data_IF_456349513866
#
_entry.id   IF_456349513866
#
_cell.length_a   1.000
_cell.length_b   1.000
_cell.length_c   1.000
_cell.angle_alpha   90.00
_cell.angle_beta   90.00
_cell.angle_gamma   90.00
#
_symmetry.space_group_name_H-M   'P 1'
#
loop_
_entity.id
_entity.type
_entity.pdbx_description
1 polymer ?
#
# COMPACT_ATOMS: atom_id res chain seq x y z
N UNK A 1 -7.70 -5.29 2.62
CA UNK A 1 -6.99 -5.91 2.01
C UNK A 1 -5.53 -5.82 2.07
N UNK A 2 -4.38 -6.66 2.36
CA UNK A 2 -3.12 -6.14 3.13
C UNK A 2 -2.44 -6.08 1.69
N UNK A 3 -1.02 -5.45 1.71
CA UNK A 3 -0.39 -5.11 0.43
C UNK A 3 1.43 -5.39 1.33
N UNK A 4 1.88 -6.20 0.51
CA UNK A 4 3.04 -6.49 1.16
C UNK A 4 4.46 -6.13 0.75
N UNK A 5 5.43 -5.33 0.81
CA UNK A 5 6.04 -4.58 0.16
C UNK A 5 7.52 -5.50 0.92
N UNK A 6 8.59 -5.63 -0.25
CA UNK A 6 9.86 -5.89 -0.35
C UNK A 6 10.79 -5.18 0.76
N UNK A 7 11.63 -5.69 1.08
CA UNK A 7 12.44 -5.58 1.83
C UNK A 7 13.14 -4.04 1.01
N UNK A 8 13.55 -2.49 1.57
CA UNK A 8 13.96 -2.31 0.17
C UNK A 8 13.36 -1.30 -0.44
N UNK A 9 11.81 -1.51 -0.22
CA UNK A 9 11.05 -0.17 -0.69
C UNK A 9 10.99 1.01 -0.48
N UNK A 10 11.44 2.33 -1.47
CA UNK A 10 11.21 3.83 -1.30
C UNK A 10 10.38 4.23 -0.09
N UNK A 11 10.92 5.15 0.29
CA UNK A 11 9.33 6.23 0.83
C UNK A 11 8.14 6.65 -0.03
N UNK A 12 9.17 6.92 -1.24
CA UNK A 12 8.32 7.22 -2.20
C UNK A 12 7.12 6.67 -2.81
N UNK A 13 7.55 5.13 -2.97
CA UNK A 13 6.77 4.13 -3.40
C UNK A 13 5.61 3.98 -2.45
N UNK A 14 6.01 4.35 -1.08
CA UNK A 14 4.76 3.90 0.01
C UNK A 14 3.90 5.56 0.08
N UNK A 15 4.59 6.51 0.14
CA UNK A 15 3.82 7.71 -0.12
C UNK A 15 2.69 7.51 -1.68
N UNK A 16 3.33 7.39 -2.91
CA UNK A 16 2.36 6.66 -4.22
C UNK A 16 1.33 6.05 -3.88
N UNK A 17 1.74 5.01 -2.52
CA UNK A 17 0.77 3.88 -2.75
C UNK A 17 -0.81 4.85 -1.54
N UNK A 18 0.13 5.65 -0.21
CA UNK A 18 -1.08 6.26 0.34
C UNK A 18 -1.88 7.10 -0.19
N UNK A 19 -1.14 7.99 -1.44
CA UNK A 19 -2.09 8.82 -1.83
C UNK A 19 -3.37 8.50 -3.13
N UNK A 20 -2.82 7.07 -3.46
CA UNK A 20 -3.21 6.45 -4.56
C UNK A 20 -5.15 6.10 -3.65
N UNK A 21 -4.49 5.70 -2.10
CA UNK A 21 -5.63 4.58 -1.60
C UNK A 21 -6.45 6.14 -0.76
N UNK A 22 -5.78 7.30 -0.55
CA UNK A 22 -6.32 8.37 0.09
C UNK A 22 -7.30 8.98 -0.96
N UNK A 23 -6.84 8.73 -2.18
CA UNK A 23 -7.78 9.39 -3.61
C UNK A 23 -8.81 8.58 -3.83
N UNK A 24 -9.11 7.61 -3.11
CA UNK A 24 -9.76 6.33 -3.91
C UNK A 24 -10.71 6.71 -2.45
N UNK A 25 -10.58 7.40 -1.58
CA UNK A 25 -11.77 7.50 -0.46
C UNK A 25 -11.42 6.44 0.76
N UNK A 26 -10.38 5.44 0.80
CA UNK A 26 -9.58 4.58 1.66
C UNK A 26 -8.72 5.19 3.11
N UNK A 27 -8.92 4.23 4.12
CA UNK A 27 -7.83 4.51 5.04
C UNK A 27 -6.43 3.61 4.49
N UNK A 28 -5.04 3.90 4.88
CA UNK A 28 -3.60 2.75 4.36
C UNK A 28 -3.74 3.27 5.69
N UNK A 29 -2.87 1.93 6.14
CA UNK A 29 -2.18 1.70 7.47
C UNK A 29 -1.11 1.08 6.98
N UNK A 30 0.22 1.94 7.26
CA UNK A 30 1.36 1.69 7.41
C UNK A 30 2.22 0.44 8.59
N UNK A 31 2.38 -0.46 8.48
CA UNK A 31 3.13 -0.93 9.45
C UNK A 31 4.47 -1.65 8.98
N UNK A 32 5.54 -0.68 9.50
CA UNK A 32 6.89 -0.88 9.18
C UNK A 32 7.81 -2.06 10.13
N UNK A 33 7.94 -3.37 9.16
CA UNK A 33 8.59 -4.03 10.58
C UNK A 33 10.13 -3.68 10.11
N UNK A 34 10.87 -4.83 10.46
CA UNK A 34 12.66 -5.02 9.93
C UNK A 34 12.65 -5.37 8.76
N UNK A 35 12.14 -6.52 8.66
CA UNK A 35 12.08 -7.32 7.72
C UNK A 35 11.42 -6.70 6.06
N UNK A 36 10.31 -6.49 6.28
CA UNK A 36 9.09 -6.03 5.48
C UNK A 36 8.39 -5.22 6.16
N UNK A 37 7.44 -4.22 4.85
CA UNK A 37 6.65 -3.30 5.20
C UNK A 37 5.38 -3.56 5.02
N UNK A 38 4.26 -3.98 5.45
CA UNK A 38 3.20 -3.87 5.23
C UNK A 38 1.99 -3.04 5.36
N UNK A 39 1.49 -2.54 4.28
CA UNK A 39 0.10 -1.53 4.44
C UNK A 39 -1.05 -2.00 4.22
N UNK A 40 -1.45 -2.04 5.42
CA UNK A 40 -3.06 -2.50 5.84
C UNK A 40 -4.38 -1.65 5.01
N UNK A 41 -4.87 -2.10 3.88
CA UNK A 41 -6.30 -1.08 3.25
C UNK A 41 -7.21 -1.35 4.33
N UNK A 42 -7.41 -0.04 4.82
CA UNK A 42 -8.44 0.21 5.60
C UNK A 42 -10.23 0.72 4.98
N UNK A 43 -11.30 0.12 4.43
CA UNK A 43 -12.31 0.74 3.85
C UNK A 43 -12.94 0.07 2.90
N UNK A 44 -13.63 0.74 1.56
CA UNK A 44 -14.24 -0.01 0.93
C UNK A 44 -13.68 -0.67 -0.50
N UNK A 45 -12.54 -1.27 0.18
CA UNK A 45 -11.20 -2.00 -1.10
C UNK A 45 -11.88 -2.43 -2.38
N UNK A 46 -13.15 -2.53 -2.78
CA UNK A 46 -13.76 -2.94 -3.86
C UNK A 46 -13.42 -2.18 -5.22
N UNK A 47 -12.65 -0.67 -5.09
CA UNK A 47 -12.35 0.22 -5.78
C UNK A 47 -10.80 0.06 -6.05
N UNK A 48 -10.27 -0.84 -5.38
CA UNK A 48 -8.88 -0.82 -5.40
C UNK A 48 -8.54 -2.07 -5.66
N UNK A 49 -7.87 -2.22 -7.48
CA UNK A 49 -6.91 -3.01 -7.93
C UNK A 49 -6.10 -3.65 -7.26
N UNK A 50 -5.55 -4.58 -7.00
CA UNK A 50 -4.36 -4.93 -5.94
C UNK A 50 -3.40 -4.79 -7.80
N UNK A 51 -3.83 -5.23 -8.87
CA UNK A 51 -2.18 -4.91 -10.09
C UNK A 51 -2.25 -3.53 -10.06
N UNK A 52 -3.22 -1.92 -9.06
CA UNK A 52 -2.55 -1.34 -9.31
C UNK A 52 -1.11 -0.62 -8.88
N UNK A 53 -1.76 -1.34 -7.75
CA UNK A 53 -0.80 -1.06 -6.24
C UNK A 53 0.90 -2.52 -6.61
N UNK A 54 0.65 -3.44 -7.17
CA UNK A 54 1.67 -4.23 -7.15
C UNK A 54 2.58 -3.54 -8.02
N UNK A 55 4.01 -3.18 -7.75
CA UNK A 55 4.94 -2.56 -8.29
C UNK A 55 5.59 -3.74 -8.74
N UNK A 56 5.54 -4.05 -9.55
CA UNK A 56 6.35 -5.01 -10.84
C UNK A 56 7.32 -5.43 -10.40
N UNK A 57 8.14 -6.50 -10.12
CA UNK A 57 9.27 -6.76 -9.13
C UNK A 57 10.43 -6.58 -9.64
#
# INVERSE_FOLDING_TARGET
MIIVLKQNTKQEDVERIENAVKAKGLQAHISRGDLQTIIGLVGDTTKVDPEQIEVDP
#
